data_IF_626561816496
#
_entry.id   IF_626561816496
#
_cell.length_a   1.000
_cell.length_b   1.000
_cell.length_c   1.000
_cell.angle_alpha   90.00
_cell.angle_beta   90.00
_cell.angle_gamma   90.00
#
_symmetry.space_group_name_H-M   'P 1'
#
loop_
_entity.id
_entity.type
_entity.pdbx_description
1 polymer ?
#
# COMPACT_ATOMS: atom_id res chain seq x y z
N UNK A 1 -10.09 14.69 -7.79
CA UNK A 1 -8.68 14.42 -7.03
C UNK A 1 -8.31 13.43 -6.26
N UNK A 2 -7.28 13.21 -6.62
CA UNK A 2 -6.58 12.10 -6.06
C UNK A 2 -6.26 12.37 -4.38
N UNK A 3 -6.74 11.90 -3.43
CA UNK A 3 -6.17 11.89 -2.10
C UNK A 3 -4.97 10.99 -1.66
N UNK A 4 -4.06 11.65 -1.02
CA UNK A 4 -2.74 11.05 -0.68
C UNK A 4 -2.19 11.12 0.92
N UNK A 5 -1.99 9.88 0.75
CA UNK A 5 -1.05 9.54 2.73
C UNK A 5 -0.17 10.43 2.70
N UNK A 6 0.01 11.13 3.88
CA UNK A 6 1.67 11.36 4.27
C UNK A 6 2.19 10.45 5.27
N UNK A 7 3.38 11.02 5.78
CA UNK A 7 4.01 10.36 6.96
C UNK A 7 2.83 9.93 8.39
N UNK A 8 3.02 10.48 8.64
CA UNK A 8 1.98 10.73 9.93
C UNK A 8 0.43 9.71 9.66
N UNK A 9 -0.07 9.77 8.52
CA UNK A 9 -1.27 8.87 8.06
C UNK A 9 -0.60 7.38 7.73
N UNK A 10 0.16 6.73 7.64
CA UNK A 10 0.98 5.92 7.25
C UNK A 10 0.89 4.79 8.67
N UNK A 11 1.86 5.64 9.24
CA UNK A 11 1.71 5.50 10.53
C UNK A 11 0.92 5.24 11.61
N UNK A 12 0.08 6.00 11.24
CA UNK A 12 -1.15 5.81 12.06
C UNK A 12 -1.75 4.71 11.98
N UNK A 13 -2.73 4.57 10.59
CA UNK A 13 -3.05 2.97 9.65
C UNK A 13 -2.13 2.06 10.31
N UNK A 14 -0.95 1.80 10.28
CA UNK A 14 0.05 1.01 10.31
C UNK A 14 0.41 0.27 12.23
N UNK A 15 -0.03 1.66 12.85
CA UNK A 15 0.44 1.45 14.16
C UNK A 15 -1.12 0.91 14.74
N UNK A 16 -2.63 1.04 14.32
CA UNK A 16 -4.00 0.43 14.50
C UNK A 16 -3.87 -1.12 13.70
N UNK A 17 -3.18 -1.06 12.41
CA UNK A 17 -3.21 -2.59 12.32
C UNK A 17 -2.50 -3.65 13.02
N UNK A 18 -1.19 -2.67 13.32
CA UNK A 18 -0.16 -4.01 14.21
C UNK A 18 -0.29 -4.17 15.69
N UNK A 19 -0.68 -2.84 15.86
CA UNK A 19 -1.80 -2.81 17.86
C UNK A 19 -0.81 -1.76 18.62
N UNK A 20 0.33 -1.83 18.36
CA UNK A 20 1.19 -0.97 18.76
C UNK A 20 2.18 0.24 18.14
N UNK A 21 2.55 1.23 18.83
CA UNK A 21 3.26 2.32 17.93
C UNK A 21 4.56 1.50 17.28
N UNK A 22 4.53 2.09 16.08
CA UNK A 22 5.62 1.25 14.81
C UNK A 22 6.59 1.72 15.44
N UNK A 23 8.24 1.48 15.06
CA UNK A 23 9.52 1.70 15.54
C UNK A 23 10.17 2.11 13.94
N UNK A 24 10.87 3.19 13.55
CA UNK A 24 10.68 3.89 12.16
C UNK A 24 12.06 3.27 11.93
N UNK A 25 12.84 2.38 11.65
CA UNK A 25 14.34 2.38 11.27
C UNK A 25 15.24 3.38 10.41
N UNK A 26 14.21 3.23 9.58
CA UNK A 26 14.94 4.56 8.18
C UNK A 26 13.65 5.54 7.60
N UNK A 27 13.33 6.62 8.35
CA UNK A 27 12.67 7.21 7.57
C UNK A 27 12.56 8.15 6.05
N UNK A 28 13.77 7.53 5.78
CA UNK A 28 14.10 7.91 4.18
C UNK A 28 13.26 7.05 3.22
N UNK A 29 13.76 6.01 3.85
CA UNK A 29 13.34 4.86 2.99
C UNK A 29 11.36 4.97 3.32
N UNK A 30 10.89 5.44 4.62
CA UNK A 30 9.45 5.62 4.83
C UNK A 30 9.01 6.80 3.76
N UNK A 31 9.72 7.76 3.44
CA UNK A 31 9.11 9.06 3.31
C UNK A 31 9.00 8.69 1.30
N UNK A 32 10.27 7.48 0.76
CA UNK A 32 9.79 7.42 -0.21
C UNK A 32 9.16 6.59 -0.69
N UNK A 33 8.79 5.33 -0.03
CA UNK A 33 7.17 5.07 0.07
C UNK A 33 6.50 6.04 -0.21
N UNK A 34 5.92 6.48 0.79
CA UNK A 34 5.10 7.68 0.83
C UNK A 34 5.19 8.06 -0.65
N UNK A 35 5.38 8.63 -0.50
CA UNK A 35 6.02 9.82 -1.99
C UNK A 35 5.33 9.36 -3.38
N UNK A 36 5.86 7.65 -3.78
CA UNK A 36 6.00 6.73 -4.73
C UNK A 36 4.77 7.26 -5.31
N UNK A 37 3.47 7.07 -4.49
CA UNK A 37 2.12 6.81 -5.31
C UNK A 37 2.13 8.45 -6.14
N UNK A 38 2.54 9.20 -5.96
CA UNK A 38 2.32 10.67 -7.05
C UNK A 38 3.47 11.00 -7.95
N UNK A 39 4.69 9.70 -7.46
CA UNK A 39 5.40 10.18 -8.62
C UNK A 39 5.02 10.23 -9.99
N UNK A 40 5.89 10.88 -10.70
CA UNK A 40 5.84 11.56 -12.17
C UNK A 40 7.06 11.16 -13.15
N UNK A 41 6.50 11.50 -14.48
CA UNK A 41 7.60 10.94 -15.29
C UNK A 41 7.46 12.36 -16.27
N UNK A 42 8.20 12.84 -16.90
CA UNK A 42 7.91 13.88 -17.64
C UNK A 42 6.55 14.36 -17.60
N UNK A 43 5.72 14.79 -16.37
CA UNK A 43 4.80 15.74 -16.05
C UNK A 43 3.73 14.64 -16.15
N UNK A 44 4.10 13.65 -16.13
CA UNK A 44 2.48 12.42 -16.74
C UNK A 44 3.04 11.55 -15.21
N UNK A 45 1.52 11.45 -14.44
CA UNK A 45 1.84 10.21 -13.16
C UNK A 45 2.21 8.78 -13.52
N UNK A 46 3.12 8.57 -13.21
CA UNK A 46 3.89 7.52 -13.25
C UNK A 46 2.61 6.40 -13.08
N UNK A 47 1.94 6.34 -11.98
CA UNK A 47 0.81 5.40 -11.70
C UNK A 47 -0.50 5.87 -12.39
N UNK A 48 -0.84 5.67 -13.55
CA UNK A 48 -2.03 6.55 -13.86
C UNK A 48 -3.80 6.42 -13.17
N UNK A 49 -3.80 5.45 -12.33
CA UNK A 49 -4.98 5.32 -11.90
C UNK A 49 -4.85 4.95 -10.59
N UNK A 50 -5.48 4.70 -9.18
CA UNK A 50 -5.54 4.72 -7.71
C UNK A 50 -5.27 3.35 -7.51
N UNK A 51 -5.73 2.15 -8.23
CA UNK A 51 -5.14 0.97 -7.90
C UNK A 51 -3.56 0.98 -8.38
N UNK A 52 -3.08 1.70 -9.51
CA UNK A 52 -1.51 1.60 -9.40
C UNK A 52 -0.98 2.20 -8.34
N UNK A 53 -1.82 3.00 -8.00
CA UNK A 53 -1.12 4.08 -7.05
C UNK A 53 -0.69 3.39 -5.91
N UNK A 54 -2.14 2.48 -5.28
CA UNK A 54 -2.10 1.94 -3.83
C UNK A 54 -1.39 0.75 -4.18
N UNK A 55 -0.90 0.10 -5.32
CA UNK A 55 0.13 -1.14 -5.62
C UNK A 55 1.40 -0.33 -5.43
N UNK A 56 1.82 0.52 -5.53
CA UNK A 56 2.92 1.43 -5.74
C UNK A 56 3.35 1.60 -3.98
N UNK A 57 2.60 2.01 -3.32
CA UNK A 57 1.94 2.55 -1.62
C UNK A 57 2.84 1.12 -1.81
N UNK A 58 1.89 0.05 -1.26
CA UNK A 58 1.57 -1.18 -1.07
C UNK A 58 3.33 -2.23 -0.76
N UNK A 59 3.73 -2.00 -2.13
CA UNK A 59 5.06 -2.84 -2.75
C UNK A 59 6.27 -2.22 -1.68
N UNK A 60 6.38 -0.86 -1.89
CA UNK A 60 7.50 -0.18 -1.32
C UNK A 60 7.44 -0.80 0.11
N UNK A 61 6.12 -0.35 0.95
CA UNK A 61 6.40 -0.13 2.12
C UNK A 61 6.54 -1.88 3.09
N UNK A 62 5.78 -2.62 2.33
CA UNK A 62 5.70 -4.23 2.30
C UNK A 62 7.75 -4.76 1.75
N UNK A 63 8.37 -3.96 1.00
CA UNK A 63 10.04 -4.04 1.21
C UNK A 63 10.96 -3.20 1.27
N UNK A 64 10.94 -1.80 1.59
CA UNK A 64 11.14 -1.42 1.87
C UNK A 64 12.25 -1.20 3.33
N UNK A 65 11.55 -2.23 4.61
CA UNK A 65 11.96 -2.46 5.37
C UNK A 65 12.07 -1.19 6.68
N UNK A 66 11.57 -0.40 6.23
CA UNK A 66 11.90 0.82 6.88
C UNK A 66 11.04 0.81 8.20
N UNK A 67 10.55 -0.17 8.61
CA UNK A 67 9.88 0.52 9.79
C UNK A 67 10.03 -1.32 10.50
N UNK A 68 10.90 -1.44 12.00
CA UNK A 68 11.55 -2.91 12.40
C UNK A 68 10.58 -3.89 12.39
N UNK A 69 9.37 -3.87 12.39
CA UNK A 69 8.41 -4.83 12.69
C UNK A 69 7.15 -4.26 12.26
N UNK A 70 6.40 -5.33 11.20
CA UNK A 70 5.20 -5.15 10.87
C UNK A 70 5.07 -4.44 9.62
N UNK A 71 6.02 -4.36 8.87
CA UNK A 71 5.75 -3.76 7.68
C UNK A 71 4.67 -4.51 6.55
N UNK A 72 4.37 -5.73 6.37
CA UNK A 72 3.65 -6.57 5.33
C UNK A 72 2.02 -5.45 6.09
N UNK A 73 1.85 -5.53 7.40
CA UNK A 73 0.41 -5.29 7.79
C UNK A 73 0.42 -3.69 7.61
N UNK A 74 1.39 -2.78 7.83
CA UNK A 74 1.25 -1.68 7.73
C UNK A 74 0.71 -0.97 6.22
N UNK A 75 1.83 -2.41 5.30
CA UNK A 75 1.84 -1.54 4.03
C UNK A 75 0.43 -2.16 3.28
N UNK A 76 -0.24 -3.39 4.07
CA UNK A 76 -1.88 -3.50 3.78
C UNK A 76 -2.79 -2.40 4.21
N UNK A 77 -2.85 -1.99 5.63
CA UNK A 77 -3.09 -0.70 6.05
C UNK A 77 -3.25 0.37 5.49
N UNK A 78 -2.17 0.90 4.81
CA UNK A 78 -1.76 1.77 4.15
C UNK A 78 -2.68 2.06 2.67
N UNK A 79 -2.59 0.64 2.42
CA UNK A 79 -2.96 0.79 1.03
C UNK A 79 -4.72 0.93 0.96
N UNK A 80 -4.79 -0.30 1.76
CA UNK A 80 -6.97 -0.04 2.51
C UNK A 80 -7.26 1.17 2.44
N UNK A 81 -6.40 1.92 3.41
CA UNK A 81 -6.69 3.56 3.86
C UNK A 81 -6.65 4.57 2.81
N UNK A 82 -6.02 4.20 2.07
CA UNK A 82 -5.34 4.90 0.45
C UNK A 82 -6.81 4.84 -0.21
N UNK A 83 -7.30 3.47 -0.66
CA UNK A 83 -8.24 3.66 -1.34
C UNK A 83 -9.53 3.49 -1.00
N UNK A 84 -9.98 3.37 0.68
CA UNK A 84 -10.81 3.98 0.74
C UNK A 84 -11.38 4.92 0.71
N UNK A 85 -10.18 6.58 0.90
CA UNK A 85 -10.21 7.68 0.90
C UNK A 85 -10.19 8.30 -0.69
N UNK A 86 -10.19 7.22 -1.34
CA UNK A 86 -10.48 7.96 -3.02
C UNK A 86 -11.52 6.66 -3.21
N UNK A 87 -12.62 6.51 -2.91
CA UNK A 87 -13.61 5.94 -2.94
C UNK A 87 -13.60 4.46 -3.71
N UNK A 88 -12.68 3.88 -3.03
CA UNK A 88 -12.55 2.57 -3.71
C UNK A 88 -12.42 1.24 -2.76
N UNK A 89 -13.51 1.90 -1.51
CA UNK A 89 -12.93 0.78 -0.31
C UNK A 89 -12.88 -0.97 -0.72
N UNK A 90 -12.10 -1.52 -0.04
CA UNK A 90 -11.90 -2.85 0.12
C UNK A 90 -13.19 -3.35 0.40
N UNK A 91 -14.02 -4.29 -0.37
CA UNK A 91 -14.96 -5.32 0.04
C UNK A 91 -14.61 -6.26 0.69
N UNK A 92 -15.96 -7.55 0.95
CA UNK A 92 -15.55 -9.03 1.25
C UNK A 92 -14.61 -9.53 -0.06
N UNK A 93 -13.63 -9.69 0.87
CA UNK A 93 -12.21 -10.56 -0.12
C UNK A 93 -11.97 -12.28 0.87
N UNK A 94 -11.23 -12.84 0.36
CA UNK A 94 -11.01 -13.93 0.57
C UNK A 94 -9.68 -13.75 1.51
N UNK A 95 -9.57 -14.02 3.15
CA UNK A 95 -8.81 -13.29 3.92
C UNK A 95 -7.68 -14.13 3.66
N UNK A 96 -7.36 -15.14 3.19
CA UNK A 96 -6.29 -16.16 2.68
C UNK A 96 -5.86 -15.99 1.32
N UNK A 97 -6.41 -15.36 0.51
CA UNK A 97 -5.70 -15.46 -0.92
C UNK A 97 -5.67 -13.83 -0.52
N UNK A 98 -5.77 -12.84 0.57
CA UNK A 98 -5.22 -11.21 0.89
C UNK A 98 -3.55 -12.18 1.63
N UNK A 99 -3.59 -12.81 2.60
CA UNK A 99 -2.39 -13.15 3.28
C UNK A 99 -1.56 -13.56 2.07
N UNK A 100 -1.89 -14.17 1.12
CA UNK A 100 -0.97 -15.07 -0.24
C UNK A 100 -0.69 -14.16 -0.39
N UNK A 101 -1.54 -12.88 -1.31
CA UNK A 101 -0.89 -12.41 -2.06
C UNK A 101 0.26 -11.35 -1.35
N UNK A 102 -0.10 -10.70 0.05
CA UNK A 102 0.48 -9.68 0.52
C UNK A 102 1.99 -10.49 0.83
N UNK A 103 2.05 -11.62 1.10
CA UNK A 103 3.36 -12.95 0.92
C UNK A 103 4.24 -12.35 -0.18
N UNK A 104 3.62 -13.06 -1.11
CA UNK A 104 3.95 -12.83 -2.73
C UNK A 104 4.52 -11.29 -3.11
N UNK A 105 4.19 -10.36 -2.18
CA UNK A 105 4.11 -8.72 -2.61
C UNK A 105 5.69 -8.54 -1.77
N UNK A 106 5.85 -9.17 -0.55
CA UNK A 106 6.77 -9.17 0.34
C UNK A 106 8.07 -9.64 -0.09
N UNK A 107 7.90 -10.58 -0.62
CA UNK A 107 8.86 -11.75 -1.13
C UNK A 107 10.01 -11.69 -2.43
N UNK A 108 8.61 -11.70 -3.52
CA UNK A 108 9.15 -11.42 -5.42
C UNK A 108 9.26 -10.27 -5.33
N UNK A 109 10.86 -10.35 -5.61
CA UNK A 109 11.30 -9.35 -6.33
C UNK A 109 11.16 -8.19 -7.42
N UNK A 110 10.08 -8.99 -8.19
CA UNK A 110 9.68 -8.30 -9.67
C UNK A 110 8.51 -8.54 -9.97
N UNK A 111 7.86 -8.34 -8.64
CA UNK A 111 6.50 -8.54 -8.83
C UNK A 111 5.26 -7.17 -9.65
N UNK A 112 4.98 -7.70 -10.97
CA UNK A 112 3.98 -6.30 -11.44
C UNK A 112 3.27 -5.37 -11.01
N UNK A 113 3.73 -4.25 -10.58
CA UNK A 113 2.93 -3.41 -10.24
C UNK A 113 1.19 -3.71 -10.47
N UNK A 114 1.16 -3.91 -11.92
CA UNK A 114 -0.05 -4.08 -13.01
C UNK A 114 -1.03 -5.32 -12.17
N UNK A 115 -0.01 -6.45 -12.00
CA UNK A 115 -0.81 -7.82 -11.16
C UNK A 115 -1.04 -7.05 -9.68
N UNK A 116 -0.28 -6.43 -8.88
CA UNK A 116 -0.61 -6.23 -7.50
C UNK A 116 -1.81 -4.75 -7.58
N UNK A 117 -2.06 -4.24 -8.42
CA UNK A 117 -3.20 -3.30 -9.10
C UNK A 117 -4.50 -4.05 -9.13
N UNK A 118 -4.69 -5.16 -10.08
CA UNK A 118 -5.51 -6.44 -10.62
C UNK A 118 -6.16 -6.34 -9.11
N UNK A 119 -5.38 -7.26 -8.13
CA UNK A 119 -5.74 -7.83 -7.22
C UNK A 119 -6.15 -6.96 -6.21
N UNK A 120 -5.99 -5.54 -6.11
CA UNK A 120 -6.76 -4.49 -5.13
C UNK A 120 -7.85 -4.22 -5.60
N UNK A 121 -7.97 -4.15 -7.36
CA UNK A 121 -9.23 -3.84 -7.78
C UNK A 121 -10.35 -4.98 -7.60
N UNK A 122 -9.82 -6.50 -7.63
CA UNK A 122 -10.41 -6.96 -7.30
C UNK A 122 -11.48 -7.36 -6.22
N UNK A 123 -10.49 -6.96 -5.10
CA UNK A 123 -10.91 -6.90 -3.53
C UNK A 123 -11.93 -5.87 -3.30
N UNK A 124 -11.71 -4.44 -4.17
CA UNK A 124 -12.70 -3.40 -4.37
C UNK A 124 -13.93 -4.18 -5.09
N UNK A 125 -13.75 -4.48 -5.91
CA UNK A 125 -15.47 -4.85 -6.76
C UNK A 125 -15.86 -6.23 -5.86
N UNK A 126 -15.23 -6.77 -5.16
CA UNK A 126 -15.56 -7.79 -4.51
C UNK A 126 -16.81 -7.58 -3.41
N UNK A 127 -17.05 -6.50 -2.68
CA UNK A 127 -17.93 -6.21 -2.25
C UNK A 127 -19.40 -5.56 -2.46
N UNK A 128 -19.28 -4.96 -4.27
CA UNK A 128 -20.17 -4.36 -4.59
C UNK A 128 -21.66 -5.30 -5.13
#
# INVERSE_FOLDING_TARGET
MTEYLDRDDVLTAGAAAVGEILKVSDYGLLDAAVARPRATVFGLDAYADIFAKAAALLQSLARNHAIVDGNKRTAWAAAWTFLYLNDAALGDFDVDDAESFMNDVATTGDLDIGYSAGKLSAYAASGQ
#
